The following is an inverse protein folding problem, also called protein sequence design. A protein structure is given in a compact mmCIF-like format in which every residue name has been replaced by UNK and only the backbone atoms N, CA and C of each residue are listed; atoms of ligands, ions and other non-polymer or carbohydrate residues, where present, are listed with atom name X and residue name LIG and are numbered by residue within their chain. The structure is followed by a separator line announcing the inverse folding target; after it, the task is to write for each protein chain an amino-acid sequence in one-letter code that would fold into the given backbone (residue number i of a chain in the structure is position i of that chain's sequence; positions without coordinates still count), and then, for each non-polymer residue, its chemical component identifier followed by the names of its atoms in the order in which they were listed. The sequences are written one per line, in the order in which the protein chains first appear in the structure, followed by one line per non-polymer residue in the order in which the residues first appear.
data_IF_977175047337
#
_entry.id   IF_977175047337
#
_cell.length_a   1.000
_cell.length_b   1.000
_cell.length_c   1.000
_cell.angle_alpha   90.00
_cell.angle_beta   90.00
_cell.angle_gamma   90.00
#
_symmetry.space_group_name_H-M   'P 1'
#
loop_
_entity.id
_entity.type
_entity.pdbx_description
1 polymer ?
#
# COMPACT_ATOMS: atom_id res chain seq x y z
N UNK A 1 -20.20 14.72 -16.52
CA UNK A 1 -19.50 13.82 -15.48
C UNK A 1 -18.50 14.41 -14.49
N UNK A 2 -19.03 14.30 -12.80
CA UNK A 2 -17.62 14.83 -12.08
C UNK A 2 -17.38 13.60 -12.13
N UNK A 3 -15.42 13.45 -11.42
CA UNK A 3 -14.67 12.55 -11.11
C UNK A 3 -15.15 10.72 -10.79
N UNK A 4 -16.60 11.32 -9.68
CA UNK A 4 -16.96 10.29 -9.18
C UNK A 4 -17.80 9.15 -10.40
N UNK A 5 -18.86 10.03 -10.36
CA UNK A 5 -19.49 9.15 -11.62
C UNK A 5 -19.05 9.12 -13.14
N UNK A 6 -17.68 9.18 -13.03
CA UNK A 6 -16.94 8.67 -14.46
C UNK A 6 -16.16 7.75 -14.09
N UNK A 7 -15.94 7.61 -13.02
CA UNK A 7 -14.91 6.34 -12.51
C UNK A 7 -16.16 4.97 -12.12
N UNK A 8 -17.62 5.04 -11.83
CA UNK A 8 -18.36 4.22 -11.13
C UNK A 8 -19.01 3.94 -12.72
N UNK A 9 -19.02 4.97 -13.65
CA UNK A 9 -19.80 4.28 -14.88
C UNK A 9 -18.93 3.84 -15.59
N UNK A 10 -17.42 3.40 -15.08
CA UNK A 10 -16.21 2.67 -15.87
C UNK A 10 -16.87 1.60 -15.25
N UNK A 11 -16.67 1.71 -13.77
CA UNK A 11 -17.24 0.11 -12.76
C UNK A 11 -18.27 -0.81 -13.42
N UNK A 12 -19.51 0.59 -13.67
CA UNK A 12 -20.32 -0.33 -13.92
C UNK A 12 -20.37 -0.90 -15.44
N UNK A 13 -19.59 -0.70 -16.27
CA UNK A 13 -19.37 -0.80 -17.53
C UNK A 13 -20.14 -0.06 -18.56
N UNK A 14 -20.56 0.77 -18.25
CA UNK A 14 -21.37 2.04 -18.42
C UNK A 14 -19.99 3.02 -19.39
N UNK A 15 -20.74 3.67 -20.63
CA UNK A 15 -19.89 4.74 -21.09
C UNK A 15 -19.68 6.36 -20.77
N UNK A 16 -18.44 6.21 -20.17
CA UNK A 16 -17.70 7.35 -19.10
C UNK A 16 -17.58 8.88 -20.87
N UNK A 17 -17.53 10.02 -19.91
CA UNK A 17 -17.03 10.94 -21.17
C UNK A 17 -16.30 11.40 -21.08
N UNK A 18 -15.02 10.47 -20.59
CA UNK A 18 -13.55 9.98 -20.47
C UNK A 18 -13.19 9.32 -20.25
N UNK A 19 -12.05 8.73 -20.46
CA UNK A 19 -11.32 7.67 -19.78
C UNK A 19 -10.87 8.33 -18.12
N UNK A 20 -11.73 7.32 -17.34
CA UNK A 20 -10.86 7.71 -15.79
C UNK A 20 -9.05 8.05 -15.83
N UNK A 21 -8.81 8.98 -15.35
CA UNK A 21 -7.27 8.92 -14.44
C UNK A 21 -6.81 9.00 -13.56
N UNK A 22 -5.96 7.92 -13.21
CA UNK A 22 -5.09 8.07 -12.26
C UNK A 22 -3.64 8.03 -12.28
N UNK A 23 -3.24 8.55 -10.68
CA UNK A 23 -1.64 9.22 -11.15
C UNK A 23 -1.10 8.21 -9.46
N UNK A 24 -0.21 7.35 -9.82
CA UNK A 24 0.79 7.01 -9.08
C UNK A 24 2.39 7.32 -9.18
N UNK A 25 3.29 8.16 -8.93
CA UNK A 25 4.27 8.36 -8.98
C UNK A 25 5.30 8.57 -8.21
N UNK A 26 6.65 7.95 -8.39
CA UNK A 26 7.62 7.96 -7.35
C UNK A 26 7.84 9.50 -6.52
N UNK A 27 8.45 9.71 -5.46
CA UNK A 27 8.29 11.00 -4.68
C UNK A 27 8.98 12.13 -5.27
N UNK A 28 10.10 11.91 -6.17
CA UNK A 28 11.05 12.29 -7.25
C UNK A 28 10.00 13.13 -8.32
N UNK A 29 9.25 12.22 -8.85
CA UNK A 29 8.37 12.55 -10.02
C UNK A 29 7.58 13.87 -9.16
N UNK A 30 7.18 13.38 -8.36
CA UNK A 30 5.76 14.66 -7.63
C UNK A 30 6.59 15.71 -7.63
N UNK A 31 7.72 15.71 -6.79
CA UNK A 31 8.52 16.94 -6.74
C UNK A 31 8.64 18.18 -8.16
N UNK A 32 8.77 16.95 -9.25
CA UNK A 32 8.87 17.63 -10.86
C UNK A 32 8.23 18.22 -10.90
N UNK A 33 6.78 17.78 -10.69
CA UNK A 33 5.08 17.69 -11.20
C UNK A 33 4.76 18.98 -10.45
N UNK A 34 5.14 19.40 -9.55
CA UNK A 34 4.75 20.22 -8.89
C UNK A 34 5.94 21.38 -8.93
N UNK A 35 6.66 21.63 -9.60
CA UNK A 35 7.68 22.72 -10.24
C UNK A 35 7.29 23.10 -11.27
N UNK A 36 6.59 21.64 -12.49
CA UNK A 36 6.59 22.25 -13.47
C UNK A 36 4.84 23.13 -13.66
N UNK A 37 4.25 22.56 -12.92
CA UNK A 37 3.25 22.78 -12.94
C UNK A 37 2.96 24.07 -12.10
N UNK A 38 3.63 24.40 -11.41
CA UNK A 38 3.63 25.65 -10.06
C UNK A 38 2.35 25.06 -9.27
N UNK A 39 2.58 23.92 -9.11
CA UNK A 39 1.79 23.30 -8.01
C UNK A 39 2.02 23.54 -6.78
N UNK A 40 1.56 23.83 -5.78
CA UNK A 40 1.65 23.87 -4.27
C UNK A 40 1.70 22.39 -3.17
N UNK A 41 1.11 21.52 -4.12
CA UNK A 41 0.68 20.31 -3.07
C UNK A 41 0.64 19.17 -4.54
N UNK A 42 0.64 17.59 -3.76
CA UNK A 42 0.58 16.93 -4.70
C UNK A 42 -1.24 16.92 -5.27
N UNK A 43 -2.03 17.23 -4.28
CA UNK A 43 -3.95 17.39 -4.54
C UNK A 43 -3.71 18.34 -5.32
N UNK A 44 -2.95 19.74 -5.01
CA UNK A 44 -3.23 20.58 -7.09
C UNK A 44 -2.02 19.89 -8.18
N UNK A 45 -1.21 19.57 -8.19
CA UNK A 45 -1.00 18.50 -9.35
C UNK A 45 -2.14 17.67 -9.71
N UNK A 46 -2.64 16.83 -8.90
CA UNK A 46 -3.51 15.54 -8.86
C UNK A 46 -4.71 16.50 -10.09
N UNK A 47 -5.12 18.04 -9.12
CA UNK A 47 -6.25 18.94 -10.01
C UNK A 47 -5.86 19.42 -11.36
N UNK A 48 -4.76 19.79 -11.23
CA UNK A 48 -4.38 20.46 -12.69
C UNK A 48 -4.25 19.35 -14.05
N UNK A 49 -3.84 18.02 -13.33
CA UNK A 49 -3.42 16.59 -14.35
C UNK A 49 -5.46 16.31 -14.60
N UNK A 50 -6.60 16.43 -13.73
CA UNK A 50 -8.10 16.22 -13.94
C UNK A 50 -7.76 14.59 -13.24
N UNK A 51 -7.08 14.25 -12.43
CA UNK A 51 -7.02 12.71 -11.93
C UNK A 51 -8.20 13.01 -10.86
N UNK A 52 -9.12 11.91 -11.22
CA UNK A 52 -10.22 11.26 -10.75
C UNK A 52 -10.66 10.53 -9.81
N UNK A 53 -9.32 9.75 -9.31
CA UNK A 53 -9.15 8.76 -8.14
C UNK A 53 -8.41 9.69 -6.86
N UNK A 54 -8.77 9.35 -5.69
CA UNK A 54 -8.30 9.47 -4.44
C UNK A 54 -8.36 8.15 -3.89
N UNK A 55 -6.80 8.63 -3.24
CA UNK A 55 -6.46 7.27 -2.24
C UNK A 55 -6.47 7.25 -0.72
N UNK A 56 -7.15 7.22 -0.06
CA UNK A 56 -6.88 6.64 1.77
C UNK A 56 -6.60 6.08 2.41
N UNK A 57 -5.64 6.10 3.46
CA UNK A 57 -5.49 4.96 4.12
C UNK A 57 -5.34 5.06 5.46
N UNK A 58 -5.43 4.60 6.17
CA UNK A 58 -5.04 4.79 7.75
C UNK A 58 -3.41 5.02 8.09
N UNK A 59 -3.47 5.60 9.50
CA UNK A 59 -1.57 6.00 9.39
C UNK A 59 -0.82 4.39 10.54
N UNK A 60 -0.60 4.20 9.59
CA UNK A 60 0.05 2.78 9.94
C UNK A 60 1.45 3.37 10.64
N UNK A 61 2.31 2.51 12.10
CA UNK A 61 3.04 2.93 12.98
C UNK A 61 4.45 3.04 11.49
N UNK A 62 4.79 4.00 12.18
CA UNK A 62 6.45 4.46 11.35
C UNK A 62 7.33 3.84 11.50
N UNK A 63 8.07 3.36 9.72
CA UNK A 63 8.91 2.34 9.98
C UNK A 63 10.55 2.65 11.30
N UNK A 64 10.50 1.97 11.34
CA UNK A 64 12.25 1.44 12.25
C UNK A 64 13.40 1.29 11.55
N UNK A 65 14.10 2.42 12.12
CA UNK A 65 15.82 2.49 11.13
C UNK A 65 16.62 2.02 12.61
N UNK A 66 17.15 0.76 11.74
CA UNK A 66 18.32 0.09 12.75
C UNK A 66 19.59 0.04 12.16
N UNK A 67 20.89 0.67 12.25
CA UNK A 67 21.77 0.21 11.98
C UNK A 67 21.77 0.50 9.92
N UNK A 68 20.83 1.60 9.74
CA UNK A 68 20.51 1.50 7.96
C UNK A 68 19.83 0.66 7.53
N UNK A 69 19.37 -0.13 8.52
CA UNK A 69 18.27 -1.38 7.50
C UNK A 69 16.91 -0.22 8.02
N UNK A 70 15.59 0.08 7.27
CA UNK A 70 14.36 0.66 7.65
C UNK A 70 13.59 -0.34 7.78
N UNK A 71 12.56 -0.86 8.69
CA UNK A 71 11.72 -2.20 9.04
C UNK A 71 10.43 -1.71 9.18
N UNK A 72 9.21 -1.59 8.20
CA UNK A 72 7.75 -2.07 8.39
C UNK A 72 7.49 -2.50 9.48
N UNK A 73 6.34 -2.73 9.98
CA UNK A 73 5.76 -3.33 10.79
C UNK A 73 5.22 -4.55 10.52
N UNK A 74 5.00 -4.82 9.23
CA UNK A 74 5.25 -6.33 8.85
C UNK A 74 6.59 -6.88 8.55
N UNK A 75 7.71 -6.38 9.24
CA UNK A 75 8.77 -6.81 8.53
C UNK A 75 9.59 -6.81 6.99
N UNK A 76 9.06 -6.34 6.54
CA UNK A 76 9.69 -5.99 5.54
C UNK A 76 10.98 -4.95 5.71
N UNK A 77 11.78 -5.30 5.20
CA UNK A 77 13.01 -4.66 5.67
C UNK A 77 13.66 -3.87 4.04
N UNK A 78 14.49 -2.89 3.94
CA UNK A 78 15.52 -1.93 2.91
C UNK A 78 16.62 -1.39 3.98
N UNK A 79 17.21 -0.86 2.64
CA UNK A 79 18.49 -0.65 2.85
C UNK A 79 18.73 0.20 1.76
N UNK A 80 19.62 1.25 1.54
CA UNK A 80 20.06 2.24 1.43
C UNK A 80 21.06 1.80 0.04
N UNK A 81 20.78 2.07 -1.29
CA UNK A 81 21.58 1.68 -2.51
C UNK A 81 22.22 2.64 -3.58
N UNK A 82 22.76 2.95 -3.42
CA UNK A 82 23.40 3.81 -4.92
C UNK A 82 23.02 3.12 -5.92
N UNK A 83 21.98 3.95 -6.86
CA UNK A 83 21.75 3.24 -8.22
C UNK A 83 22.79 5.03 -9.51
N UNK A 84 22.17 4.52 -10.50
CA UNK A 84 22.18 5.51 -11.92
C UNK A 84 21.12 6.94 -11.43
N UNK A 85 20.51 6.53 -10.54
CA UNK A 85 19.44 7.46 -10.45
C UNK A 85 19.58 8.26 -9.05
N UNK A 86 20.48 7.91 -7.95
CA UNK A 86 21.00 8.36 -7.10
C UNK A 86 21.17 7.35 -6.06
N UNK A 87 20.89 7.56 -4.65
CA UNK A 87 20.80 6.89 -3.64
C UNK A 87 19.17 6.21 -3.42
N UNK A 88 18.87 5.16 -3.51
CA UNK A 88 17.26 4.82 -2.86
C UNK A 88 17.12 3.68 -2.27
N UNK A 89 15.96 2.94 -1.66
CA UNK A 89 15.92 2.23 -0.80
C UNK A 89 15.27 1.08 -1.84
N UNK A 90 16.15 0.29 -1.01
CA UNK A 90 16.32 -1.00 -2.11
C UNK A 90 15.60 -2.27 -1.23
N UNK A 91 14.72 -3.19 -0.92
CA UNK A 91 14.65 -4.04 -0.42
C UNK A 91 15.43 -5.29 -0.12
N UNK A 92 15.65 -5.84 0.88
CA UNK A 92 16.48 -6.56 1.57
C UNK A 92 15.55 -8.26 1.65
N UNK A 93 16.71 -8.69 2.56
CA UNK A 93 15.81 -10.02 2.79
C UNK A 93 14.43 -9.70 4.28
N UNK A 94 13.35 -10.16 4.02
CA UNK A 94 12.19 -9.95 4.90
C UNK A 94 12.81 -10.68 6.12
N UNK A 95 11.81 -10.48 7.33
CA UNK A 95 12.06 -11.26 8.86
C UNK A 95 11.97 -12.48 8.13
N UNK A 96 10.92 -13.12 7.49
CA UNK A 96 10.62 -14.57 7.66
C UNK A 96 11.68 -15.52 6.49
N UNK A 97 12.47 -14.90 5.98
CA UNK A 97 13.28 -15.26 4.61
C UNK A 97 13.78 -16.74 5.09
N UNK A 98 13.88 -17.39 6.31
CA UNK A 98 14.94 -18.56 6.85
C UNK A 98 13.71 -19.47 7.29
N UNK A 99 12.50 -19.06 7.52
CA UNK A 99 11.53 -19.76 7.71
C UNK A 99 11.45 -21.25 6.99
N UNK A 100 11.78 -22.17 7.67
CA UNK A 100 11.02 -23.67 7.26
C UNK A 100 10.01 -24.07 7.73
N UNK A 101 9.09 -23.56 8.34
CA UNK A 101 7.88 -24.32 9.19
C UNK A 101 6.82 -23.41 9.46
N UNK A 102 5.16 -23.87 9.59
CA UNK A 102 4.54 -23.30 9.76
C UNK A 102 4.67 -22.61 11.43
N UNK A 103 5.43 -23.15 11.99
CA UNK A 103 5.82 -22.77 13.31
C UNK A 103 6.54 -21.52 13.54
N UNK A 104 7.53 -21.69 12.66
CA UNK A 104 8.38 -19.97 12.42
C UNK A 104 7.88 -19.31 11.75
N UNK A 105 7.33 -19.37 11.38
CA UNK A 105 6.05 -18.25 10.95
C UNK A 105 4.96 -17.55 12.03
N UNK A 106 3.94 -18.98 12.95
CA UNK A 106 3.83 -18.40 14.07
C UNK A 106 4.44 -17.94 15.16
N UNK A 107 5.27 -17.82 14.97
CA UNK A 107 6.66 -17.43 15.68
C UNK A 107 6.74 -16.11 15.81
N UNK A 108 6.36 -15.68 14.97
CA UNK A 108 6.61 -13.66 14.22
C UNK A 108 5.91 -13.15 15.17
N UNK A 109 5.59 -11.83 15.28
CA UNK A 109 4.77 -11.13 16.68
C UNK A 109 3.89 -10.46 15.06
N UNK A 110 2.91 -10.85 14.08
CA UNK A 110 2.22 -10.69 13.59
C UNK A 110 1.90 -8.82 14.08
N UNK A 111 1.96 -8.40 13.34
CA UNK A 111 0.98 -6.89 13.78
C UNK A 111 -0.70 -7.38 13.74
N UNK A 112 -1.35 -5.88 14.54
CA UNK A 112 -2.84 -6.12 14.67
C UNK A 112 -3.50 -4.91 14.32
N UNK A 113 -4.50 -4.60 13.95
CA UNK A 113 -4.92 -3.22 13.75
C UNK A 113 -4.90 -2.80 15.03
N UNK A 114 -4.86 -3.00 16.24
CA UNK A 114 -4.61 -1.71 17.39
C UNK A 114 -3.56 -0.93 17.32
N UNK A 115 -2.78 -1.60 16.33
CA UNK A 115 -1.29 -0.69 16.10
C UNK A 115 -1.56 0.48 15.05
N UNK A 116 -2.66 0.54 14.40
CA UNK A 116 -3.35 1.59 13.32
C UNK A 116 -4.38 2.69 14.14
N UNK A 117 -3.52 3.96 13.36
CA UNK A 117 -4.83 4.68 13.63
C UNK A 117 -5.38 5.49 12.63
N UNK A 118 -6.95 5.09 12.61
CA UNK A 118 -8.13 5.01 12.02
C UNK A 118 -8.90 6.31 12.09
N UNK A 119 -8.39 7.64 12.69
CA UNK A 119 -8.76 8.46 13.40
C UNK A 119 -9.36 9.72 12.68
N UNK A 120 -8.56 10.02 11.59
CA UNK A 120 -8.62 10.25 10.61
C UNK A 120 -9.15 10.88 9.81
N UNK A 121 -9.55 9.34 9.40
CA UNK A 121 -10.41 8.08 7.88
C UNK A 121 -11.10 9.19 7.38
N UNK A 122 -12.35 9.52 8.18
CA UNK A 122 -13.65 9.70 7.99
C UNK A 122 -13.24 11.45 7.61
N UNK A 123 -12.46 12.44 8.02
CA UNK A 123 -12.16 13.70 7.77
C UNK A 123 -11.82 13.31 6.03
N UNK A 124 -10.54 12.51 5.69
CA UNK A 124 -10.15 12.50 4.57
C UNK A 124 -10.92 12.17 3.52
N UNK A 125 -11.99 10.79 3.98
CA UNK A 125 -12.88 10.61 3.00
C UNK A 125 -13.83 12.37 2.62
N UNK A 126 -14.25 12.93 3.47
CA UNK A 126 -14.89 14.06 3.31
C UNK A 126 -14.04 15.02 2.36
N UNK A 127 -12.73 15.32 2.61
CA UNK A 127 -12.18 16.27 1.94
C UNK A 127 -11.95 15.59 0.41
N UNK A 128 -12.16 14.58 0.01
CA UNK A 128 -12.31 13.76 -1.25
C UNK A 128 -13.90 13.71 -2.08
N UNK A 129 -14.65 14.64 -1.29
CA UNK A 129 -15.81 14.91 -2.11
C UNK A 129 -16.11 15.05 -3.41
N UNK A 130 -16.86 14.41 -4.42
CA UNK A 130 -16.82 14.75 -5.89
C UNK A 130 -15.25 13.22 -6.92
N UNK A 131 -14.97 13.21 -5.65
CA UNK A 131 -13.66 12.21 -6.73
C UNK A 131 -14.03 10.69 -6.30
N UNK A 132 -13.87 9.86 -6.32
CA UNK A 132 -13.76 8.20 -6.55
C UNK A 132 -12.96 8.08 -5.54
N UNK A 133 -13.40 7.71 -4.27
CA UNK A 133 -12.31 6.74 -3.06
C UNK A 133 -11.88 5.46 -3.23
N UNK A 134 -10.56 5.29 -3.22
CA UNK A 134 -10.16 4.00 -2.91
C UNK A 134 -9.34 3.91 -1.42
N UNK A 135 -9.63 3.08 -1.45
CA UNK A 135 -9.16 3.17 0.67
C UNK A 135 -8.02 1.50 0.49
N UNK A 136 -6.83 1.69 0.87
CA UNK A 136 -6.24 1.04 1.02
C UNK A 136 -5.27 0.70 -0.20
N UNK A 137 -4.14 -0.14 0.00
CA UNK A 137 -3.38 -1.70 -0.64
C UNK A 137 -3.44 -2.72 -0.19
N UNK A 138 -4.44 -3.59 -0.22
CA UNK A 138 -4.36 -4.76 -0.08
C UNK A 138 -3.59 -6.20 -0.91
N UNK A 139 -2.34 -5.89 -0.37
CA UNK A 139 -1.51 -6.65 -1.05
C UNK A 139 -1.11 -7.72 -0.57
N UNK A 140 -1.90 -9.12 -1.13
CA UNK A 140 -1.81 -10.09 -1.03
C UNK A 140 -0.69 -11.19 -1.89
N UNK A 141 0.18 -10.56 -2.76
CA UNK A 141 1.20 -11.14 -2.78
C UNK A 141 2.78 -10.94 -3.20
N UNK A 142 2.59 -9.41 -3.36
CA UNK A 142 3.71 -8.71 -3.26
C UNK A 142 4.33 -8.52 -1.83
N UNK A 143 3.60 -8.25 -0.59
CA UNK A 143 3.74 -8.08 0.60
C UNK A 143 4.14 -9.50 1.48
N UNK A 144 3.45 -10.56 0.83
CA UNK A 144 3.53 -12.02 1.42
C UNK A 144 5.94 -12.69 0.81
N UNK A 145 5.63 -12.26 -0.58
CA UNK A 145 7.09 -11.99 -0.95
C UNK A 145 8.36 -10.88 -0.44
N UNK A 146 7.96 -9.75 -0.18
CA UNK A 146 9.04 -9.26 0.71
C UNK A 146 9.15 -9.68 2.32
N UNK A 147 8.08 -10.20 2.59
CA UNK A 147 8.30 -10.33 4.02
C UNK A 147 9.28 -11.84 3.99
N UNK A 148 8.85 -13.03 3.05
CA UNK A 148 9.09 -14.39 3.21
C UNK A 148 10.04 -14.35 2.08
N UNK A 149 10.81 -13.04 1.25
CA UNK A 149 11.16 -14.20 -0.31
C UNK A 149 10.33 -13.95 -1.30
N UNK A 150 10.63 -13.49 -2.02
CA UNK A 150 9.94 -13.74 -3.19
C UNK A 150 10.11 -15.28 -4.30
N UNK A 151 11.67 -15.91 -4.50
CA UNK A 151 12.11 -16.86 -4.68
C UNK A 151 10.88 -18.39 -3.80
N UNK A 152 11.03 -17.86 -2.02
CA UNK A 152 11.02 -18.29 -1.62
C UNK A 152 8.94 -18.81 -1.20
N UNK A 153 8.28 -17.43 -1.52
CA UNK A 153 6.70 -18.07 -2.15
C UNK A 153 6.55 -18.76 -3.08
N UNK A 154 7.09 -18.78 -4.28
CA UNK A 154 7.04 -19.74 -5.62
C UNK A 154 7.68 -21.21 -5.44
N UNK A 155 8.99 -21.03 -4.08
CA UNK A 155 8.69 -22.61 -3.67
C UNK A 155 7.98 -22.94 -2.72
N UNK A 156 7.15 -22.11 -1.85
CA UNK A 156 6.47 -22.53 -1.37
C UNK A 156 5.05 -22.80 -1.64
N UNK A 157 4.78 -21.86 -2.80
CA UNK A 157 2.96 -22.43 -3.60
C UNK A 157 3.24 -24.16 -4.21
N UNK A 158 4.66 -23.89 -4.95
CA UNK A 158 5.02 -25.57 -5.21
C UNK A 158 5.05 -26.56 -4.96
N UNK A 159 5.30 -26.58 -3.20
CA UNK A 159 5.49 -27.60 -2.39
C UNK A 159 5.65 -27.47 -0.67
N UNK A 160 5.02 -26.47 -0.69
CA UNK A 160 4.77 -26.00 1.02
C UNK A 160 3.48 -25.32 1.01
N UNK A 161 2.68 -25.51 0.56
CA UNK A 161 1.64 -24.89 0.32
C UNK A 161 0.79 -24.62 1.94
N UNK A 162 0.90 -25.22 2.95
CA UNK A 162 0.66 -24.49 4.43
C UNK A 162 1.02 -23.67 4.96
N UNK A 163 2.48 -22.89 4.47
CA UNK A 163 2.71 -21.90 4.75
C UNK A 163 2.50 -20.75 3.83
N UNK A 164 2.33 -21.22 2.67
CA UNK A 164 1.42 -20.12 2.04
C UNK A 164 0.38 -19.70 2.33
N UNK A 165 -0.93 -20.41 2.77
CA UNK A 165 -2.33 -20.52 3.57
C UNK A 165 -1.94 -19.71 4.34
N UNK A 166 -0.55 -20.11 5.61
CA UNK A 166 -0.83 -19.63 6.74
C UNK A 166 -0.46 -17.86 6.14
N UNK A 167 0.42 -17.73 5.61
CA UNK A 167 0.56 -16.45 5.52
C UNK A 167 -0.31 -15.82 4.40
N UNK A 168 -1.18 -16.18 3.75
CA UNK A 168 -2.08 -15.51 2.87
C UNK A 168 -3.47 -15.33 4.21
N UNK A 169 -3.95 -16.35 4.68
CA UNK A 169 -4.51 -16.38 6.07
C UNK A 169 -4.30 -14.81 7.10
N UNK A 170 -2.85 -14.85 7.51
CA UNK A 170 -2.44 -13.27 8.40
C UNK A 170 -2.95 -12.44 7.85
N UNK A 171 -2.55 -12.05 6.81
CA UNK A 171 -2.75 -10.73 4.93
C UNK A 171 -4.07 -10.68 5.34
N UNK A 172 -4.76 -11.71 4.81
CA UNK A 172 -6.09 -10.82 4.13
C UNK A 172 -6.76 -11.32 5.59
N UNK A 173 -6.65 -11.46 6.98
CA UNK A 173 -7.19 -11.50 8.21
C UNK A 173 -7.55 -9.97 8.62
N UNK A 174 -5.85 -9.70 8.66
CA UNK A 174 -5.43 -8.29 8.68
C UNK A 174 -6.64 -7.26 8.16
N UNK A 175 -6.12 -7.24 6.47
CA UNK A 175 -6.84 -6.27 6.04
C UNK A 175 -8.67 -6.12 5.42
N UNK A 176 -9.26 -7.43 6.05
CA UNK A 176 -10.45 -7.08 6.32
C UNK A 176 -10.30 -6.45 7.46
N UNK A 177 -10.46 -7.04 8.65
CA UNK A 177 -10.42 -5.77 10.08
C UNK A 177 -10.25 -4.24 9.91
N UNK A 178 -8.59 -4.34 9.24
CA UNK A 178 -8.21 -2.82 8.71
C UNK A 178 -9.09 -2.01 7.63
N UNK A 179 -9.91 -2.72 7.38
CA UNK A 179 -10.79 -2.25 6.24
C UNK A 179 -12.41 -1.53 7.12
N UNK A 180 -12.89 -2.68 7.51
CA UNK A 180 -13.96 -2.50 9.03
C UNK A 180 -13.62 -1.63 9.77
N UNK A 181 -12.07 -1.84 10.27
CA UNK A 181 -12.65 -0.60 11.52
C UNK A 181 -12.14 0.94 10.49
N UNK A 182 -11.98 1.10 9.42
CA UNK A 182 -11.86 2.41 8.48
C UNK A 182 -12.93 2.99 8.29
N UNK A 183 -14.08 2.14 7.97
CA UNK A 183 -14.91 1.97 7.98
C UNK A 183 -16.37 2.68 8.79
N UNK A 184 -16.06 2.27 9.86
CA UNK A 184 -16.25 2.44 11.65
C UNK A 184 -16.38 3.18 12.12
N UNK A 185 -15.19 4.07 11.72
CA UNK A 185 -14.83 5.56 12.04
C UNK A 185 -15.84 6.55 11.98
N UNK A 186 -16.42 7.32 12.74
CA UNK A 186 -17.49 8.36 12.53
C UNK A 186 -16.60 9.70 12.07
#
# INVERSE_FOLDING_TARGET
MDSRERVLASINHEKPDRIPCDLWAEPGVWERLKKDLGAESEEAVRKALEVDIRYISPRYPPDTLTNGVKQNMWGERWEKTSTIFGVEWEHTRGVLFDAQSVSDLEAFPWPTCDQVDYSHVAEDVKRCEGYAVFYGNADFFERPGLVRGLENIFIDVMINQDMVDYLQERFVSFFIEDFHRSESTP
#
